data_IF_378946125494
#
_entry.id   IF_378946125494
#
_cell.length_a   1.000
_cell.length_b   1.000
_cell.length_c   1.000
_cell.angle_alpha   90.00
_cell.angle_beta   90.00
_cell.angle_gamma   90.00
#
_symmetry.space_group_name_H-M   'P 1'
#
loop_
_entity.id
_entity.type
_entity.pdbx_description
1 polymer ?
#
# COMPACT_ATOMS: atom_id res chain seq x y z
N UNK A 1 14.93 6.97 1.55
CA UNK A 1 14.24 6.17 0.76
C UNK A 1 12.90 6.38 -0.06
N UNK A 2 12.80 6.54 -1.58
CA UNK A 2 11.96 7.22 -2.22
C UNK A 2 10.55 7.32 -1.67
N UNK A 3 9.95 5.49 -1.69
CA UNK A 3 8.81 5.61 -1.46
C UNK A 3 8.02 6.12 -0.19
N UNK A 4 8.89 6.14 0.98
CA UNK A 4 8.30 7.05 2.07
C UNK A 4 8.12 8.93 1.60
N UNK A 5 8.72 8.93 1.09
CA UNK A 5 8.41 10.67 0.39
C UNK A 5 7.23 10.55 -0.71
N UNK A 6 6.90 9.56 -1.42
CA UNK A 6 5.91 9.79 -2.47
C UNK A 6 4.38 9.11 -1.68
N UNK A 7 4.58 7.84 -0.68
CA UNK A 7 3.61 7.83 -0.03
C UNK A 7 2.82 8.36 1.01
N UNK A 8 3.95 8.91 1.96
CA UNK A 8 3.25 9.01 3.46
C UNK A 8 3.08 11.04 3.16
N UNK A 9 2.64 11.19 2.37
CA UNK A 9 1.92 12.59 2.50
C UNK A 9 1.70 13.35 4.04
N UNK A 10 1.83 12.85 4.81
CA UNK A 10 1.91 13.43 6.11
C UNK A 10 2.13 14.80 6.32
N UNK A 11 1.55 15.57 7.11
CA UNK A 11 1.97 16.99 7.80
C UNK A 11 2.63 16.46 8.84
N UNK A 12 3.96 17.17 9.54
CA UNK A 12 4.38 16.24 10.41
C UNK A 12 4.46 14.55 11.22
N UNK A 13 4.64 14.26 9.84
CA UNK A 13 5.11 12.44 9.94
C UNK A 13 5.90 12.04 10.15
N UNK A 14 6.72 13.18 11.06
CA UNK A 14 7.95 12.48 12.32
C UNK A 14 7.44 12.53 13.50
N UNK A 15 6.31 12.97 13.58
CA UNK A 15 5.84 12.78 15.16
C UNK A 15 4.64 12.18 15.51
N UNK A 16 3.93 11.75 13.57
CA UNK A 16 3.17 10.58 14.12
C UNK A 16 3.56 9.03 14.31
N UNK A 17 4.55 9.11 13.29
CA UNK A 17 5.93 7.67 13.61
C UNK A 17 6.10 7.39 14.90
N UNK A 18 6.60 8.30 15.47
CA UNK A 18 7.27 8.58 16.44
C UNK A 18 6.00 7.87 17.83
N UNK A 19 4.97 8.84 17.86
CA UNK A 19 3.25 8.08 18.53
C UNK A 19 2.99 6.61 18.14
N UNK A 20 3.18 6.02 16.79
CA UNK A 20 3.23 4.71 16.60
C UNK A 20 4.16 3.68 17.56
N UNK A 21 5.81 4.16 17.24
CA UNK A 21 6.50 3.49 18.40
C UNK A 21 6.39 3.81 19.49
N UNK A 22 5.93 4.71 20.25
CA UNK A 22 5.19 4.87 21.36
C UNK A 22 4.29 4.21 22.43
N UNK A 23 3.60 3.88 21.26
CA UNK A 23 2.02 2.88 21.70
C UNK A 23 1.96 1.45 21.31
N UNK A 24 3.81 0.96 20.50
CA UNK A 24 3.73 -0.34 20.52
C UNK A 24 3.27 -0.61 19.32
N UNK A 25 3.06 0.53 18.46
CA UNK A 25 2.28 -0.33 16.86
C UNK A 25 3.46 -1.10 16.49
N UNK A 26 3.09 -2.52 15.80
CA UNK A 26 4.38 -3.00 15.32
C UNK A 26 4.35 -3.00 13.18
N UNK A 27 3.19 -2.86 13.16
CA UNK A 27 2.69 -2.90 11.46
C UNK A 27 1.62 -1.36 11.24
N UNK A 28 2.38 -0.90 10.10
CA UNK A 28 1.42 0.16 9.35
C UNK A 28 1.11 -0.40 8.30
N UNK A 29 0.04 -0.49 7.63
CA UNK A 29 -0.66 -0.46 6.54
C UNK A 29 -1.25 0.93 5.95
N UNK A 30 -0.90 1.02 4.60
CA UNK A 30 -0.88 2.30 3.80
C UNK A 30 -1.04 1.88 2.69
N UNK A 31 -1.49 2.73 1.21
CA UNK A 31 -1.43 2.76 0.09
C UNK A 31 -0.70 4.07 -0.82
N UNK A 32 -1.34 4.45 -1.93
CA UNK A 32 -1.04 5.67 -2.62
C UNK A 32 -0.11 5.49 -3.74
N UNK A 33 1.21 4.70 -3.75
CA UNK A 33 1.89 3.78 -4.39
C UNK A 33 1.00 2.78 -5.21
N UNK A 34 0.89 2.87 -6.43
CA UNK A 34 0.34 1.28 -7.30
C UNK A 34 1.65 0.08 -7.31
N UNK A 35 2.01 -0.21 -6.21
CA UNK A 35 3.31 -1.28 -5.39
C UNK A 35 2.67 -1.59 -4.56
N UNK A 36 3.06 -3.04 -4.50
CA UNK A 36 2.89 -3.46 -2.71
C UNK A 36 4.54 -3.77 -2.38
N UNK A 37 4.41 -2.91 -1.58
CA UNK A 37 6.13 -3.31 -0.81
C UNK A 37 6.29 -3.28 0.67
N UNK A 38 6.77 -3.99 1.05
CA UNK A 38 7.26 -4.07 2.84
C UNK A 38 8.08 -3.26 2.79
N UNK A 39 8.17 -2.83 3.99
CA UNK A 39 9.90 -1.67 4.49
C UNK A 39 9.89 -1.54 6.10
N UNK A 40 10.87 -0.96 7.05
CA UNK A 40 11.23 -0.94 8.13
C UNK A 40 11.30 0.32 8.18
N UNK A 41 10.64 1.33 9.80
CA UNK A 41 11.51 2.33 9.85
C UNK A 41 10.88 2.63 11.22
N UNK A 42 11.99 2.99 12.35
CA UNK A 42 11.87 3.07 13.91
C UNK A 42 11.33 1.68 14.44
N UNK A 43 11.83 0.42 13.92
CA UNK A 43 11.25 -1.17 14.12
C UNK A 43 9.88 -0.99 13.91
N UNK A 44 8.99 -0.17 13.35
CA UNK A 44 7.95 -0.44 12.96
C UNK A 44 8.21 -1.17 10.90
N UNK A 45 7.05 -1.97 11.15
CA UNK A 45 6.87 -2.64 9.86
C UNK A 45 5.84 -1.94 9.15
N UNK A 46 6.00 -1.69 7.94
CA UNK A 46 5.23 -0.47 7.06
C UNK A 46 4.64 -1.75 5.72
N UNK A 47 3.71 -1.96 5.40
CA UNK A 47 3.14 -2.49 4.20
C UNK A 47 2.46 -1.39 3.52
N UNK A 48 2.66 -1.14 2.43
CA UNK A 48 1.85 -0.38 0.91
C UNK A 48 1.23 -1.53 0.48
N UNK A 49 0.12 -1.62 0.15
CA UNK A 49 -1.09 -2.47 -0.68
C UNK A 49 -1.06 -1.63 -1.76
N UNK A 50 -0.90 -0.75 -2.25
CA UNK A 50 -1.29 0.12 -3.29
C UNK A 50 -1.31 -0.51 -4.87
N UNK A 51 -1.10 -1.92 -4.78
CA UNK A 51 -0.05 -2.53 -6.34
C UNK A 51 -1.48 -3.33 -6.47
N UNK A 52 -2.55 -3.70 -6.26
CA UNK A 52 -3.33 -4.63 -6.65
C UNK A 52 -3.99 -5.22 -7.99
N UNK A 53 -4.29 -3.56 -8.62
CA UNK A 53 -4.73 -3.73 -10.06
C UNK A 53 -3.88 -2.65 -10.80
N UNK A 54 -3.23 -1.91 -9.89
CA UNK A 54 -2.28 -1.24 -10.95
C UNK A 54 -1.05 -0.92 -10.34
N UNK A 55 0.19 -1.48 -11.08
CA UNK A 55 1.55 -1.66 -11.01
C UNK A 55 2.23 -3.06 -11.44
N UNK A 56 1.36 -3.72 -11.72
CA UNK A 56 1.64 -5.84 -12.22
C UNK A 56 0.14 -6.05 -13.44
N UNK A 57 0.77 -7.05 -14.15
CA UNK A 57 0.06 -7.60 -15.22
C UNK A 57 -0.97 -8.66 -14.48
N UNK A 58 -0.54 -8.65 -13.25
CA UNK A 58 -1.07 -9.55 -12.09
C UNK A 58 -1.48 -8.96 -11.00
N UNK A 59 -2.73 -9.74 -10.48
CA UNK A 59 -3.52 -9.14 -9.04
C UNK A 59 -2.59 -9.63 -8.53
N UNK A 60 -1.88 -8.43 -7.23
CA UNK A 60 -1.42 -8.82 -5.96
C UNK A 60 -2.34 -8.41 -4.72
N UNK A 61 -2.07 -9.23 -3.80
CA UNK A 61 -2.71 -8.96 -2.50
C UNK A 61 -1.13 -9.27 -1.67
N UNK A 62 -1.79 -8.78 -0.21
CA UNK A 62 -1.55 -8.55 1.40
C UNK A 62 -1.92 -9.79 2.26
N UNK A 63 -0.91 -10.79 1.95
CA UNK A 63 -1.35 -11.69 3.20
C UNK A 63 -0.89 -11.41 4.89
N UNK A 64 -1.40 -11.33 5.68
CA UNK A 64 -0.89 -10.62 7.00
C UNK A 64 -1.64 -11.67 8.23
N UNK A 65 -0.59 -12.62 8.80
CA UNK A 65 -0.77 -13.47 9.25
C UNK A 65 -0.17 -13.11 10.97
N UNK A 66 -1.61 -13.38 11.80
CA UNK A 66 -1.10 -12.93 13.25
C UNK A 66 -1.28 -14.38 14.22
N UNK A 67 0.09 -14.59 14.41
CA UNK A 67 0.19 -15.80 15.28
C UNK A 67 1.05 -15.06 16.62
N UNK A 68 0.38 -15.64 18.26
CA UNK A 68 1.23 -15.36 18.82
C UNK A 68 1.90 -14.07 19.24
N UNK A 69 1.19 -12.96 19.17
CA UNK A 69 2.10 -11.61 18.80
C UNK A 69 2.84 -11.41 17.78
N UNK A 70 3.20 -12.50 17.27
CA UNK A 70 3.73 -11.99 15.76
C UNK A 70 3.23 -11.63 14.60
N UNK A 71 3.65 -10.99 13.84
CA UNK A 71 3.16 -10.46 12.38
C UNK A 71 3.96 -10.98 11.45
N UNK A 72 3.46 -12.01 10.83
CA UNK A 72 4.02 -12.18 9.40
C UNK A 72 3.58 -11.73 8.50
N UNK A 73 4.04 -11.45 7.14
CA UNK A 73 3.59 -10.51 5.98
C UNK A 73 4.11 -11.16 4.40
N UNK A 74 2.86 -11.54 3.92
CA UNK A 74 3.57 -11.62 2.68
C UNK A 74 3.12 -11.47 1.25
N UNK A 75 3.25 -11.19 0.20
CA UNK A 75 2.90 -10.89 -0.98
C UNK A 75 2.50 -11.80 -1.94
N UNK A 76 1.37 -12.05 -2.08
CA UNK A 76 0.55 -13.21 -2.78
C UNK A 76 0.59 -12.35 -4.01
N UNK A 77 0.69 -12.85 -4.87
CA UNK A 77 0.66 -12.82 -6.78
C UNK A 77 -0.46 -13.92 -7.35
N UNK A 78 -1.09 -13.25 -8.40
CA UNK A 78 -2.09 -14.79 -9.06
C UNK A 78 -1.40 -15.29 -10.11
N UNK A 79 -1.57 -16.62 -10.19
CA UNK A 79 -1.10 -16.62 -11.25
C UNK A 79 -1.46 -16.36 -13.17
N UNK A 80 -2.66 -15.93 -12.93
CA UNK A 80 -3.37 -15.33 -14.26
C UNK A 80 -2.67 -14.09 -14.64
N UNK A 81 -2.21 -13.77 -15.68
CA UNK A 81 -2.16 -12.03 -15.84
C UNK A 81 -3.99 -11.71 -16.40
N UNK A 82 -4.21 -10.02 -15.56
CA UNK A 82 -4.93 -9.64 -16.64
C UNK A 82 -5.10 -8.56 -17.25
N UNK A 83 -6.08 -8.26 -18.14
CA UNK A 83 -6.07 -7.04 -18.93
C UNK A 83 -6.90 -5.87 -18.54
N UNK A 84 -6.16 -4.67 -18.11
CA UNK A 84 -7.03 -3.77 -17.78
C UNK A 84 -7.82 -3.07 -19.08
N UNK A 85 -9.23 -3.03 -18.65
CA UNK A 85 -10.18 -2.81 -19.64
C UNK A 85 -10.05 -1.05 -19.82
N UNK A 86 -9.59 -0.02 -20.24
CA UNK A 86 -10.26 1.16 -19.70
C UNK A 86 -11.14 1.82 -20.86
N UNK A 87 -12.26 1.88 -20.13
CA UNK A 87 -13.68 2.58 -20.59
C UNK A 87 -13.65 3.80 -20.41
N UNK A 88 -13.35 4.66 -21.67
CA UNK A 88 -13.80 6.27 -21.72
C UNK A 88 -14.72 6.14 -21.53
N UNK A 89 -15.34 6.88 -20.70
CA UNK A 89 -16.50 7.92 -20.53
C UNK A 89 -15.87 9.20 -21.13
N UNK A 90 -16.66 9.48 -22.40
CA UNK A 90 -16.00 10.83 -23.12
C UNK A 90 -17.55 11.73 -22.67
N UNK A 91 -17.41 12.41 -21.13
CA UNK A 91 -18.35 13.15 -20.58
C UNK A 91 -19.20 14.26 -22.52
N UNK A 92 -20.26 13.25 -22.81
CA UNK A 92 -20.49 14.35 -24.12
C UNK A 92 -21.14 15.67 -23.32
N UNK A 93 -20.07 16.73 -23.34
CA UNK A 93 -21.05 17.89 -22.72
C UNK A 93 -22.19 18.34 -24.02
N UNK A 94 -23.56 17.93 -23.87
CA UNK A 94 -24.35 18.32 -24.13
C UNK A 94 -23.98 20.68 -24.25
N UNK A 95 -23.63 20.88 -25.22
CA UNK A 95 -23.83 22.10 -25.26
C UNK A 95 -25.39 22.72 -25.62
N UNK A 96 -26.42 22.70 -24.25
CA UNK A 96 -27.49 23.59 -24.44
C UNK A 96 -27.61 25.15 -25.17
#
# INVERSE_FOLDING_TARGET
QAIERQTMKLRKKKKVIKKFSETGISLVLHGHLHENREYHRKKIKFLNSGGSVLGSNYLQFNEINTENNNIETKIIKTEKKYKLIRTILISLKIIL
#
